data_IF_929301334829
#
_entry.id   IF_929301334829
#
_cell.length_a   1.000
_cell.length_b   1.000
_cell.length_c   1.000
_cell.angle_alpha   90.00
_cell.angle_beta   90.00
_cell.angle_gamma   90.00
#
_symmetry.space_group_name_H-M   'P 1'
#
loop_
_entity.id
_entity.type
_entity.pdbx_description
1 polymer ?
#
# COMPACT_ATOMS: atom_id res chain seq x y z
N UNK A 1 -6.52 9.11 -22.18
CA UNK A 1 -5.95 9.19 -21.38
C UNK A 1 -6.04 8.84 -19.73
N UNK A 2 -7.21 9.09 -19.46
CA UNK A 2 -7.39 8.71 -18.47
C UNK A 2 -7.23 7.64 -17.69
N UNK A 3 -7.80 6.41 -18.90
CA UNK A 3 -7.63 5.15 -18.37
C UNK A 3 -5.74 4.27 -18.41
N UNK A 4 -5.14 4.69 -18.63
CA UNK A 4 -3.32 4.81 -18.75
C UNK A 4 -3.06 5.23 -16.88
N UNK A 5 -3.89 6.57 -16.97
CA UNK A 5 -3.30 6.85 -15.36
C UNK A 5 -3.91 6.22 -14.18
N UNK A 6 -5.36 5.53 -14.60
CA UNK A 6 -5.68 4.42 -13.63
C UNK A 6 -5.65 3.05 -13.46
N UNK A 7 -4.83 2.61 -14.53
CA UNK A 7 -4.21 1.72 -14.75
C UNK A 7 -2.78 1.70 -13.84
N UNK A 8 -1.80 2.96 -13.97
CA UNK A 8 -0.89 3.14 -13.27
C UNK A 8 -1.37 3.05 -11.79
N UNK A 9 -2.09 3.67 -11.13
CA UNK A 9 -2.62 3.87 -10.22
C UNK A 9 -3.02 2.81 -9.47
N UNK A 10 -3.75 1.83 -10.19
CA UNK A 10 -3.93 -0.38 -10.05
C UNK A 10 -2.34 -0.68 -10.07
N UNK A 11 -1.55 -0.30 -10.64
CA UNK A 11 -0.51 -1.64 -10.31
C UNK A 11 0.30 -0.79 -8.77
N UNK A 12 0.45 0.61 -8.86
CA UNK A 12 1.12 1.04 -7.89
C UNK A 12 0.17 0.36 -5.99
N UNK A 13 -0.98 0.22 -6.63
CA UNK A 13 -1.62 0.12 -5.66
C UNK A 13 -1.65 -1.70 -5.52
N UNK A 14 -1.29 -2.42 -6.37
CA UNK A 14 -0.83 -4.17 -6.18
C UNK A 14 1.21 -3.78 -5.88
N UNK A 15 1.40 -3.10 -5.90
CA UNK A 15 2.73 -3.36 -5.57
C UNK A 15 3.05 -2.91 -4.49
N UNK A 16 2.32 -1.75 -3.63
CA UNK A 16 2.01 -1.28 -2.60
C UNK A 16 2.09 -2.36 -1.72
N UNK A 17 0.95 -3.33 -2.02
CA UNK A 17 0.17 -4.73 -1.37
C UNK A 17 1.15 -5.54 -0.80
N UNK A 18 2.12 -5.76 -1.92
CA UNK A 18 3.34 -6.46 -1.82
C UNK A 18 4.20 -6.19 -0.76
N UNK A 19 5.16 -4.97 -0.59
CA UNK A 19 5.47 -4.46 0.07
C UNK A 19 5.27 -4.57 1.56
N UNK A 20 3.72 -3.86 1.36
CA UNK A 20 3.41 -3.95 3.11
C UNK A 20 3.08 -5.36 3.67
N UNK A 21 2.79 -6.40 2.39
CA UNK A 21 2.63 -7.71 3.18
C UNK A 21 4.09 -8.33 3.91
N UNK A 22 4.96 -7.83 2.94
CA UNK A 22 6.58 -8.06 3.23
C UNK A 22 6.66 -7.24 4.63
N UNK A 23 6.27 -6.10 4.81
CA UNK A 23 6.28 -5.48 6.01
C UNK A 23 5.41 -6.20 7.68
N UNK A 24 4.29 -6.37 7.38
CA UNK A 24 3.78 -6.75 8.08
C UNK A 24 3.79 -8.23 8.42
N UNK A 25 3.79 -9.13 7.42
CA UNK A 25 3.18 -10.66 7.72
C UNK A 25 5.36 -11.08 8.05
N UNK A 26 6.10 -10.52 7.16
CA UNK A 26 7.60 -10.92 6.85
C UNK A 26 8.53 -10.54 8.29
N UNK A 27 8.24 -9.01 8.14
CA UNK A 27 9.53 -8.53 9.42
C UNK A 27 8.41 -8.31 10.71
N UNK A 28 7.53 -8.07 10.66
CA UNK A 28 6.56 -7.84 12.00
C UNK A 28 6.23 -8.78 12.26
N UNK A 29 5.37 -9.88 11.58
CA UNK A 29 5.01 -11.34 12.62
C UNK A 29 6.35 -12.19 12.67
N UNK A 30 6.87 -12.31 11.62
CA UNK A 30 7.67 -13.81 11.65
C UNK A 30 9.26 -13.32 11.78
N UNK A 31 10.14 -12.78 11.52
CA UNK A 31 11.65 -12.10 11.82
C UNK A 31 11.96 -11.38 12.89
N UNK A 32 10.78 -10.62 13.09
CA UNK A 32 11.14 -10.13 14.43
C UNK A 32 10.38 -10.09 15.45
N UNK A 33 9.64 -10.61 15.34
CA UNK A 33 8.03 -11.31 16.12
C UNK A 33 8.15 -10.56 17.54
N UNK A 34 7.55 -9.31 16.66
CA UNK A 34 6.84 -7.64 17.69
C UNK A 34 5.35 -7.59 18.27
N UNK A 35 4.82 -8.82 17.95
CA UNK A 35 3.60 -9.17 18.76
C UNK A 35 4.37 -9.81 20.14
N UNK A 36 5.84 -10.62 20.35
CA UNK A 36 5.97 -11.31 21.73
C UNK A 36 6.38 -9.72 22.68
N UNK A 37 6.83 -8.33 21.93
CA UNK A 37 7.32 -7.32 22.82
C UNK A 37 6.57 -6.56 23.12
N UNK A 38 6.46 -6.10 24.21
CA UNK A 38 5.89 -5.06 25.18
C UNK A 38 6.45 -3.11 24.60
N UNK A 39 7.68 -2.99 24.05
CA UNK A 39 8.12 -1.78 23.55
C UNK A 39 7.04 -1.71 22.10
N UNK A 40 6.73 -3.03 21.42
CA UNK A 40 5.34 -2.92 19.99
C UNK A 40 4.51 -2.38 19.85
N UNK A 41 4.20 -3.07 21.13
CA UNK A 41 2.49 -2.97 21.42
C UNK A 41 1.78 -1.26 20.97
N UNK A 42 2.08 -0.53 21.05
CA UNK A 42 2.07 1.07 20.60
C UNK A 42 2.06 0.90 18.92
N UNK A 43 3.13 0.87 18.56
CA UNK A 43 2.88 -0.13 16.80
C UNK A 43 2.46 -0.76 16.26
N UNK A 44 1.66 -1.64 17.29
CA UNK A 44 1.21 -2.78 16.52
C UNK A 44 -0.63 -2.43 16.31
N UNK A 45 -0.93 -1.81 17.58
CA UNK A 45 -1.84 -0.61 16.87
C UNK A 45 -2.32 0.23 15.93
N UNK A 46 -0.92 0.91 16.26
CA UNK A 46 -0.91 1.75 14.52
C UNK A 46 -0.95 1.32 13.44
N UNK A 47 -0.30 0.19 13.36
CA UNK A 47 -0.16 -0.55 12.12
C UNK A 47 -1.63 -1.19 11.97
N UNK A 48 -2.21 -1.82 13.36
CA UNK A 48 -3.27 -1.97 12.54
C UNK A 48 -4.64 -1.18 12.24
N UNK A 49 -4.14 0.22 13.35
CA UNK A 49 -5.43 1.36 12.22
C UNK A 49 -4.91 1.98 11.52
N UNK A 50 -3.92 1.72 10.73
CA UNK A 50 -3.61 2.19 9.45
C UNK A 50 -4.16 1.15 8.58
N UNK A 51 -4.41 -0.07 8.53
CA UNK A 51 -4.04 -0.92 7.46
C UNK A 51 -6.10 -1.17 7.72
N UNK A 52 -7.00 -0.44 8.68
CA UNK A 52 -8.34 -0.23 8.85
C UNK A 52 -8.73 0.84 8.18
N UNK A 53 -8.17 1.96 8.48
CA UNK A 53 -8.27 3.39 7.43
C UNK A 53 -7.62 3.45 6.33
N UNK A 54 -6.55 2.62 5.49
CA UNK A 54 -6.75 2.08 4.45
C UNK A 54 -7.70 1.59 3.51
N UNK A 55 -8.59 0.80 4.49
CA UNK A 55 -9.87 -0.11 3.45
C UNK A 55 -10.89 1.34 3.04
N UNK A 56 -11.44 2.73 4.04
CA UNK A 56 -12.34 3.20 3.35
C UNK A 56 -11.02 4.29 2.31
N UNK A 57 -9.92 4.43 2.09
CA UNK A 57 -9.29 4.76 1.04
C UNK A 57 -9.35 3.88 -0.01
N UNK A 58 -8.91 2.50 -0.11
CA UNK A 58 -9.47 2.13 -1.22
C UNK A 58 -10.50 2.24 -1.96
N UNK A 59 -11.24 1.97 -0.73
CA UNK A 59 -12.93 1.61 -1.51
C UNK A 59 -13.03 3.53 -1.67
N UNK A 60 -12.81 4.81 -1.23
CA UNK A 60 -13.23 5.75 -2.40
C UNK A 60 -12.77 6.44 -3.63
N UNK A 61 -11.45 5.60 -3.63
CA UNK A 61 -10.63 5.96 -4.12
C UNK A 61 -10.51 5.21 -5.84
N UNK A 62 -10.89 3.75 -5.49
CA UNK A 62 -11.17 2.79 -5.98
C UNK A 62 -12.29 1.88 -6.95
N UNK A 63 -13.28 1.78 -5.71
CA UNK A 63 -14.41 0.86 -6.22
C UNK A 63 -15.57 1.57 -7.21
N UNK A 64 -15.74 2.62 -7.13
CA UNK A 64 -17.16 3.27 -7.59
C UNK A 64 -15.89 4.70 -8.03
N UNK A 65 -17.20 5.43 -8.89
CA UNK A 65 -17.05 7.07 -9.01
C UNK A 65 -17.71 8.00 -8.26
N UNK A 66 -16.75 8.05 -7.19
CA UNK A 66 -17.58 8.66 -5.79
C UNK A 66 -17.14 10.22 -6.13
N UNK A 67 -17.89 10.98 -5.87
CA UNK A 67 -17.84 12.30 -6.37
C UNK A 67 -18.78 12.97 -4.79
N UNK A 68 -18.18 14.40 -4.79
CA UNK A 68 -19.00 15.42 -4.25
C UNK A 68 -18.50 15.09 -2.14
N UNK A 69 -19.37 14.73 -1.62
CA UNK A 69 -19.05 14.91 -0.80
C UNK A 69 -18.49 13.28 0.04
N UNK A 70 -18.60 12.13 -1.08
CA UNK A 70 -18.06 11.24 -0.67
C UNK A 70 -16.60 11.05 -1.33
N UNK A 71 -15.74 11.81 -2.08
CA UNK A 71 -14.96 12.19 -2.54
C UNK A 71 -14.09 13.12 -1.60
N UNK A 72 -14.48 13.86 -1.05
CA UNK A 72 -14.02 14.36 0.01
C UNK A 72 -13.74 13.48 1.49
N UNK A 73 -15.03 12.46 1.93
CA UNK A 73 -14.87 11.52 2.48
C UNK A 73 -13.24 10.75 2.64
N UNK A 74 -13.23 10.44 1.17
CA UNK A 74 -11.91 9.86 0.80
C UNK A 74 -10.62 10.60 1.30
N UNK A 75 -10.72 12.04 0.80
CA UNK A 75 -9.34 12.64 1.08
C UNK A 75 -9.47 12.58 2.63
N UNK A 76 -10.38 13.12 3.60
CA UNK A 76 -10.29 12.94 5.41
C UNK A 76 -9.74 11.78 5.35
N UNK A 77 -10.02 10.43 5.19
CA UNK A 77 -9.80 8.96 5.33
C UNK A 77 -8.06 9.24 4.98
N UNK A 78 -7.77 9.40 3.80
CA UNK A 78 -6.17 9.88 2.96
C UNK A 78 -5.75 10.59 4.42
N UNK A 79 -6.06 11.35 4.83
CA UNK A 79 -5.46 12.46 6.06
C UNK A 79 -5.11 11.81 7.67
N UNK A 80 -6.06 10.99 7.80
CA UNK A 80 -6.10 10.09 8.94
C UNK A 80 -5.39 9.64 8.58
N UNK A 81 -5.33 7.84 7.71
CA UNK A 81 -3.76 7.19 7.60
C UNK A 81 -3.03 7.72 7.99
N UNK A 82 -2.53 9.00 7.14
CA UNK A 82 -1.54 9.43 7.19
C UNK A 82 -0.80 10.22 8.24
N UNK A 83 -1.86 10.94 9.46
CA UNK A 83 -1.73 11.01 10.25
C UNK A 83 -1.36 9.81 11.46
N UNK A 84 -1.75 8.78 11.19
CA UNK A 84 -1.39 7.23 12.30
C UNK A 84 -0.22 6.88 11.28
N UNK A 85 0.33 6.68 9.80
CA UNK A 85 1.36 6.55 9.69
C UNK A 85 2.49 7.36 10.45
N UNK A 86 2.74 9.00 9.89
CA UNK A 86 3.50 9.87 11.02
C UNK A 86 4.05 9.18 12.39
N UNK A 87 2.77 8.74 13.11
CA UNK A 87 3.10 8.45 14.26
C UNK A 87 3.62 7.05 14.65
N UNK A 88 3.09 6.05 13.54
CA UNK A 88 4.13 4.91 13.48
C UNK A 88 5.27 4.93 13.66
N UNK A 89 5.98 5.74 12.26
CA UNK A 89 7.27 6.29 12.30
C UNK A 89 8.07 6.78 13.24
N UNK A 90 7.41 7.38 13.63
CA UNK A 90 7.89 7.88 15.23
C UNK A 90 8.04 7.00 16.06
N UNK A 91 7.08 6.33 16.55
CA UNK A 91 7.19 5.28 17.43
C UNK A 91 8.30 3.79 17.07
N UNK A 92 8.92 3.68 15.83
CA UNK A 92 9.64 2.18 15.42
C UNK A 92 11.21 2.68 16.06
N UNK A 93 11.44 3.79 16.46
CA UNK A 93 12.87 4.34 16.90
C UNK A 93 12.73 3.27 18.49
N UNK A 94 11.87 3.78 19.24
CA UNK A 94 11.74 3.02 20.60
C UNK A 94 11.36 1.62 20.35
N UNK A 95 10.26 1.05 19.71
CA UNK A 95 10.51 -0.64 19.91
C UNK A 95 10.96 -1.25 19.56
N UNK A 96 12.31 -0.29 18.31
CA UNK A 96 13.45 -1.50 18.28
C UNK A 96 14.81 -1.12 18.78
N UNK A 97 14.65 -0.13 19.74
CA UNK A 97 15.81 -0.09 20.63
C UNK A 97 16.33 -1.02 21.39
N UNK A 98 15.38 -2.17 21.57
CA UNK A 98 15.76 -3.83 22.15
C UNK A 98 16.62 -4.49 20.69
N UNK A 99 16.43 -4.33 19.76
CA UNK A 99 16.62 -4.61 18.31
C UNK A 99 18.17 -4.69 17.62
N UNK A 100 18.96 -3.86 18.78
CA UNK A 100 19.87 -2.72 18.03
C UNK A 100 19.36 -1.48 17.45
N UNK A 101 18.06 -1.31 16.92
CA UNK A 101 17.85 -0.24 15.96
C UNK A 101 17.09 -1.02 14.64
N UNK A 102 16.49 0.35 13.90
CA UNK A 102 15.82 -0.09 12.91
C UNK A 102 16.29 -0.52 11.86
N UNK A 103 16.47 -1.86 11.11
CA UNK A 103 16.86 -2.42 9.96
C UNK A 103 16.84 -1.93 8.86
N UNK A 104 18.23 -1.90 8.15
CA UNK A 104 18.00 -1.25 6.52
C UNK A 104 17.44 -1.66 5.85
N UNK A 105 17.04 -2.77 6.25
CA UNK A 105 15.68 -3.21 5.24
C UNK A 105 14.47 -3.31 5.44
N UNK A 106 14.01 -2.61 6.65
CA UNK A 106 12.83 -2.15 7.07
C UNK A 106 12.82 -0.97 6.70
N UNK A 107 13.80 0.12 6.79
CA UNK A 107 13.59 1.31 6.26
C UNK A 107 13.50 1.55 5.01
N UNK A 108 14.08 0.69 4.29
CA UNK A 108 14.19 0.59 2.71
C UNK A 108 12.36 0.26 2.86
N UNK A 109 11.79 -1.11 2.89
CA UNK A 109 10.60 -1.48 3.01
C UNK A 109 9.86 -0.48 2.99
N UNK A 110 9.73 0.40 4.35
CA UNK A 110 8.60 1.91 4.75
C UNK A 110 8.96 2.75 3.82
N UNK A 111 10.16 3.27 3.14
CA UNK A 111 10.06 4.65 2.39
C UNK A 111 9.62 4.18 0.78
N UNK A 112 9.59 2.71 0.75
CA UNK A 112 9.40 2.09 -0.67
C UNK A 112 7.95 2.28 -0.67
N UNK A 113 7.09 1.57 0.64
CA UNK A 113 6.06 1.83 1.02
C UNK A 113 4.90 2.80 0.96
N UNK A 114 5.84 4.20 1.49
CA UNK A 114 4.53 5.66 1.29
C UNK A 114 5.10 6.09 0.42
N UNK A 115 6.40 5.79 -0.46
CA UNK A 115 6.57 6.20 -1.97
C UNK A 115 5.29 5.61 -3.24
N UNK A 116 5.30 4.16 -2.74
CA UNK A 116 3.64 3.35 -3.60
C UNK A 116 2.73 3.96 -3.08
N UNK A 117 2.62 4.31 -2.21
CA UNK A 117 1.45 5.20 -1.36
C UNK A 117 0.93 6.47 -2.06
N UNK A 118 2.11 6.92 -1.48
CA UNK A 118 1.68 8.58 -2.19
C UNK A 118 1.43 8.56 -3.80
N UNK A 119 2.62 7.99 -4.73
CA UNK A 119 1.85 7.67 -5.95
C UNK A 119 0.68 7.13 -6.64
N UNK A 120 0.28 6.00 -5.99
CA UNK A 120 -1.12 5.53 -6.25
C UNK A 120 -2.25 6.50 -5.97
N UNK A 121 -2.02 7.36 -4.73
CA UNK A 121 -3.50 8.25 -4.25
C UNK A 121 -3.13 9.23 -5.21
N UNK A 122 -1.96 10.55 -5.62
CA UNK A 122 -1.69 11.22 -6.58
C UNK A 122 -2.65 10.88 -7.64
N UNK A 123 -2.12 9.17 -8.11
CA UNK A 123 -2.65 9.66 -9.83
C UNK A 123 -4.02 9.30 -9.43
N UNK A 124 -4.86 8.30 -8.68
CA UNK A 124 -5.79 7.86 -8.05
C UNK A 124 -7.17 9.62 -8.41
N UNK A 125 -6.30 10.35 -7.46
CA UNK A 125 -6.93 11.77 -7.26
C UNK A 125 -6.83 12.85 -8.38
N UNK A 126 -5.66 12.71 -9.61
CA UNK A 126 -5.61 13.34 -10.83
C UNK A 126 -6.23 13.04 -11.83
N UNK A 127 -6.75 11.78 -11.97
CA UNK A 127 -8.03 11.26 -12.78
C UNK A 127 -9.09 11.80 -12.58
N UNK A 128 -9.72 12.85 -11.44
CA UNK A 128 -11.06 13.10 -11.07
C UNK A 128 -11.29 14.67 -11.46
N UNK A 129 -12.10 14.64 -12.49
CA UNK A 129 -12.45 16.27 -12.93
C UNK A 129 -12.53 17.09 -11.82
N UNK A 130 -12.07 18.35 -11.91
CA UNK A 130 -12.20 19.21 -10.81
C UNK A 130 -13.75 19.47 -10.67
N UNK A 131 -14.90 19.28 -11.69
CA UNK A 131 -16.48 19.30 -11.25
C UNK A 131 -17.05 18.54 -10.72
N UNK A 132 -16.39 17.20 -10.53
CA UNK A 132 -17.00 16.18 -9.72
C UNK A 132 -16.44 16.25 -8.27
N UNK A 133 -15.68 17.71 -7.83
CA UNK A 133 -15.14 18.08 -6.23
C UNK A 133 -16.21 18.70 -5.19
N UNK A 134 -17.20 19.12 -6.41
CA UNK A 134 -18.11 20.11 -6.05
C UNK A 134 -18.99 19.59 -4.76
N UNK A 135 -19.20 20.07 -3.48
CA UNK A 135 -20.42 19.50 -2.00
C UNK A 135 -21.42 19.03 -2.45
N UNK A 136 -22.20 19.44 -3.64
CA UNK A 136 -23.29 20.15 -3.64
C UNK A 136 -23.84 19.09 -5.09
N UNK A 137 -23.10 18.61 -5.72
CA UNK A 137 -23.60 17.21 -6.76
C UNK A 137 -24.33 16.44 -6.29
N UNK A 138 -25.65 16.17 -6.33
CA UNK A 138 -26.69 15.29 -6.49
C UNK A 138 -26.16 14.18 -6.36
N UNK A 139 -26.26 12.69 -5.78
CA UNK A 139 -26.09 11.49 -6.05
C UNK A 139 -26.66 11.38 -7.49
N UNK A 140 -25.64 10.29 -8.16
CA UNK A 140 -25.99 10.16 -9.98
C UNK A 140 -25.91 10.82 -10.94
N UNK A 141 -26.09 12.44 -10.64
CA UNK A 141 -25.40 13.32 -11.89
C UNK A 141 -23.88 13.18 -11.77
N UNK A 142 -23.60 12.67 -13.02
CA UNK A 142 -22.15 12.83 -13.15
C UNK A 142 -22.48 14.23 -14.47
N UNK A 143 -21.26 15.04 -13.62
CA UNK A 143 -20.89 16.36 -14.90
C UNK A 143 -20.57 15.32 -16.37
N UNK A 144 -21.14 15.69 -17.52
CA UNK A 144 -20.26 14.90 -18.74
C UNK A 144 -21.12 13.68 -19.10
N UNK A 145 -21.74 13.03 -18.24
CA UNK A 145 -22.34 11.69 -18.61
C UNK A 145 -23.07 12.14 -20.33
N UNK A 146 -22.90 12.00 -21.09
CA UNK A 146 -23.74 12.66 -22.54
C UNK A 146 -24.96 12.29 -21.76
N UNK A 147 -25.95 13.14 -21.95
CA UNK A 147 -26.86 13.85 -21.80
C UNK A 147 -27.78 12.60 -22.80
N UNK A 148 -27.66 11.34 -22.56
CA UNK A 148 -28.90 10.44 -23.43
C UNK A 148 -29.56 10.89 -23.64
N UNK A 149 -29.86 11.45 -24.58
CA UNK A 149 -31.58 11.26 -25.61
C UNK A 149 -32.22 9.85 -25.66
N UNK A 150 -32.87 10.32 -24.52
CA UNK A 150 -33.76 8.49 -24.72
C UNK A 150 -35.04 8.86 -25.30
N UNK A 151 -34.69 9.69 -25.67
CA UNK A 151 -35.92 10.47 -26.38
C UNK A 151 -35.89 10.33 -28.19
N UNK A 152 -34.95 9.14 -28.28
CA UNK A 152 -34.51 9.22 -29.78
C UNK A 152 -35.04 7.74 -30.26
N UNK A 153 -35.17 6.56 -28.96
CA UNK A 153 -35.69 5.47 -29.51
C UNK A 153 -37.27 4.84 -29.28
N UNK A 154 -38.20 5.98 -29.62
CA UNK A 154 -39.62 5.91 -30.42
C UNK A 154 -39.76 6.47 -31.82
N UNK A 155 -40.21 4.85 -32.63
CA UNK A 155 -40.05 5.15 -33.93
C UNK A 155 -39.10 4.73 -35.08
N UNK A 156 -38.25 3.57 -35.07
CA UNK A 156 -38.61 2.63 -35.80
C UNK A 156 -39.29 1.44 -36.04
N UNK A 157 -40.55 2.19 -36.70
CA UNK A 157 -41.30 0.56 -36.67
C UNK A 157 -40.62 -0.55 -37.93
N UNK A 158 -40.96 -1.59 -37.37
CA UNK A 158 -41.07 -2.70 -38.28
C UNK A 158 -41.03 -2.74 -39.45
N UNK A 159 -39.61 -2.77 -40.29
CA UNK A 159 -39.88 -3.19 -41.95
C UNK A 159 -39.67 -4.46 -42.17
N UNK A 160 -40.61 -5.11 -42.38
CA UNK A 160 -40.44 -6.40 -43.01
C UNK A 160 -39.17 -6.59 -44.01
N UNK A 161 -38.19 -7.51 -43.61
CA UNK A 161 -37.23 -8.15 -44.62
C UNK A 161 -38.17 -8.81 -45.79
N UNK A 162 -38.00 -8.15 -47.17
CA UNK A 162 -37.98 -8.55 -48.62
C UNK A 162 -36.65 -9.80 -48.56
N UNK A 163 -36.74 -10.84 -48.71
CA UNK A 163 -35.86 -11.77 -49.20
C UNK A 163 -34.91 -11.45 -50.28
N UNK A 164 -33.44 -11.68 -49.70
CA UNK A 164 -32.54 -11.72 -51.05
C UNK A 164 -31.35 -12.75 -50.54
N UNK A 165 -31.82 -13.66 -50.98
CA UNK A 165 -30.44 -14.99 -50.92
C UNK A 165 -29.63 -14.53 -51.70
N UNK A 166 -28.67 -13.96 -51.32
CA UNK A 166 -27.12 -14.43 -51.78
C UNK A 166 -25.96 -15.23 -50.94
N UNK A 167 -25.89 -16.42 -51.83
CA UNK A 167 -25.27 -17.28 -51.84
C UNK A 167 -23.45 -17.56 -50.68
N UNK A 168 -23.34 -18.29 -50.36
CA UNK A 168 -22.55 -18.39 -49.00
C UNK A 168 -21.29 -18.97 -50.29
N UNK A 169 -20.45 -18.69 -49.91
CA UNK A 169 -19.03 -19.84 -50.12
C UNK A 169 -17.74 -19.20 -50.04
N UNK A 170 -16.51 -19.52 -49.16
CA UNK A 170 -15.21 -19.61 -48.59
C UNK A 170 -14.97 -18.15 -47.56
N UNK A 171 -14.95 -18.63 -46.36
CA UNK A 171 -14.39 -18.39 -45.58
C UNK A 171 -13.82 -19.22 -44.82
N UNK A 172 -12.03 -19.38 -44.68
CA UNK A 172 -11.09 -20.23 -44.11
C UNK A 172 -11.51 -20.54 -42.41
N UNK A 173 -11.78 -22.24 -42.24
CA UNK A 173 -12.01 -22.42 -40.48
C UNK A 173 -10.56 -21.81 -40.05
N UNK A 174 -10.77 -21.34 -39.04
CA UNK A 174 -9.58 -20.83 -37.70
C UNK A 174 -9.51 -22.32 -37.06
N UNK A 175 -8.47 -22.56 -36.65
CA UNK A 175 -8.54 -23.99 -35.64
C UNK A 175 -8.62 -23.26 -34.32
N UNK A 176 -9.58 -23.84 -33.45
CA UNK A 176 -10.06 -24.32 -31.80
C UNK A 176 -8.33 -24.03 -31.52
N UNK A 177 -7.97 -23.13 -30.83
CA UNK A 177 -6.99 -22.79 -30.11
C UNK A 177 -7.86 -23.33 -28.39
N UNK A 178 -7.32 -24.18 -28.36
CA UNK A 178 -7.16 -24.87 -27.26
C UNK A 178 -6.82 -24.11 -25.71
N UNK A 179 -7.70 -23.13 -25.46
CA UNK A 179 -6.92 -22.56 -24.00
C UNK A 179 -7.18 -23.16 -22.92
N UNK A 180 -6.55 -24.29 -23.02
CA UNK A 180 -6.31 -25.27 -21.77
C UNK A 180 -5.40 -24.83 -21.02
N UNK A 181 -5.17 -24.60 -19.48
CA UNK A 181 -4.07 -24.98 -18.57
C UNK A 181 -2.70 -23.51 -19.30
N UNK A 182 -2.80 -22.71 -18.40
CA UNK A 182 -1.85 -21.63 -18.10
C UNK A 182 -1.17 -22.91 -17.26
N UNK A 183 0.37 -23.20 -17.12
CA UNK A 183 1.24 -23.94 -16.33
C UNK A 183 1.02 -23.41 -15.12
N UNK A 184 1.41 -24.36 -14.38
CA UNK A 184 1.20 -24.17 -13.24
C UNK A 184 3.10 -23.79 -12.69
N UNK A 185 3.91 -24.53 -13.55
CA UNK A 185 4.84 -24.39 -13.79
C UNK A 185 5.98 -22.79 -13.62
N UNK A 186 4.97 -21.78 -14.62
CA UNK A 186 4.93 -20.61 -14.34
C UNK A 186 5.27 -19.74 -13.18
N UNK A 187 4.35 -20.05 -12.21
CA UNK A 187 3.96 -19.67 -10.76
C UNK A 187 4.74 -20.02 -10.11
N UNK A 188 5.62 -21.24 -9.89
CA UNK A 188 6.93 -21.73 -9.29
C UNK A 188 7.85 -21.47 -9.64
N UNK A 189 8.25 -21.37 -10.80
CA UNK A 189 9.58 -20.59 -11.12
C UNK A 189 9.74 -18.95 -11.20
N UNK A 190 8.47 -18.64 -10.54
CA UNK A 190 8.49 -16.80 -10.38
C UNK A 190 8.55 -16.99 -8.80
N UNK A 191 8.09 -17.71 -7.88
CA UNK A 191 8.26 -18.12 -6.85
C UNK A 191 9.80 -18.52 -5.94
N UNK A 192 10.28 -19.61 -7.11
CA UNK A 192 11.84 -19.59 -7.25
C UNK A 192 12.65 -18.44 -6.94
N UNK A 193 12.43 -17.64 -7.95
CA UNK A 193 13.40 -16.97 -7.75
C UNK A 193 13.16 -15.39 -7.11
N UNK A 194 11.95 -15.36 -6.51
CA UNK A 194 11.49 -14.45 -5.18
C UNK A 194 12.35 -15.55 -3.82
N UNK A 195 12.06 -16.72 -3.80
CA UNK A 195 13.09 -16.93 -2.93
C UNK A 195 14.21 -17.24 -2.92
N UNK A 196 14.82 -17.24 -3.93
CA UNK A 196 16.46 -17.10 -3.80
C UNK A 196 16.84 -15.36 -3.96
N UNK A 197 16.14 -14.33 -4.23
CA UNK A 197 16.31 -13.22 -3.73
C UNK A 197 16.34 -12.75 -2.42
N UNK A 198 15.25 -13.19 -1.61
CA UNK A 198 15.05 -13.22 -0.32
C UNK A 198 16.00 -13.68 0.97
N UNK A 199 16.63 -14.49 0.00
CA UNK A 199 17.78 -15.59 0.79
C UNK A 199 18.82 -14.86 0.57
N UNK A 200 19.47 -13.96 -0.61
CA UNK A 200 20.13 -13.19 -0.67
C UNK A 200 20.48 -12.14 0.11
N UNK A 201 19.15 -11.55 0.24
CA UNK A 201 19.22 -10.59 1.52
C UNK A 201 18.79 -11.11 2.93
N UNK A 202 18.90 -12.28 3.26
CA UNK A 202 18.72 -13.08 4.40
C UNK A 202 20.47 -13.79 5.34
N UNK A 203 21.30 -13.65 3.92
CA UNK A 203 22.91 -14.08 4.24
C UNK A 203 23.92 -12.79 5.14
N UNK A 204 22.85 -11.81 5.79
CA UNK A 204 23.63 -10.72 6.37
C UNK A 204 22.90 -10.63 7.63
N UNK A 205 22.26 -11.71 8.55
CA UNK A 205 21.67 -11.73 9.29
C UNK A 205 22.45 -11.95 10.27
N UNK A 206 22.73 -11.52 11.41
CA UNK A 206 23.53 -12.01 12.67
C UNK A 206 22.77 -13.00 13.42
N UNK A 207 23.62 -13.57 13.66
CA UNK A 207 22.95 -14.42 14.69
C UNK A 207 22.51 -13.96 16.38
N UNK A 208 21.40 -13.63 16.73
CA UNK A 208 21.02 -12.37 17.64
C UNK A 208 20.18 -13.92 18.46
N UNK A 209 20.30 -15.34 18.12
CA UNK A 209 19.68 -15.71 19.52
C UNK A 209 20.64 -16.36 20.38
N UNK A 210 21.80 -16.43 20.66
CA UNK A 210 23.01 -16.54 21.14
C UNK A 210 23.34 -15.53 22.32
N UNK A 211 22.97 -14.05 22.49
CA UNK A 211 23.65 -12.90 23.12
C UNK A 211 23.00 -12.54 24.50
N UNK A 212 21.51 -13.22 24.58
CA UNK A 212 20.89 -12.65 25.79
C UNK A 212 21.20 -12.96 27.40
N UNK A 213 22.93 -13.66 27.61
CA UNK A 213 22.86 -13.61 28.86
C UNK A 213 24.35 -13.22 29.39
N UNK A 214 24.68 -12.07 29.13
CA UNK A 214 26.31 -11.17 29.46
C UNK A 214 25.76 -9.89 30.48
N UNK A 215 25.31 -10.26 31.96
CA UNK A 215 25.67 -9.62 32.84
C UNK A 215 25.58 -8.08 32.86
N UNK A 216 24.65 -7.58 33.66
CA UNK A 216 25.19 -5.86 34.10
C UNK A 216 25.28 -6.32 35.31
N UNK A 217 26.17 -6.46 35.99
CA UNK A 217 26.57 -6.28 37.66
C UNK A 217 27.31 -4.74 37.46
N UNK A 218 27.00 -3.79 37.59
CA UNK A 218 27.66 -2.06 37.69
C UNK A 218 27.36 -2.42 38.96
N UNK A 219 28.06 -2.57 40.03
CA UNK A 219 27.97 -1.83 41.38
C UNK A 219 28.45 -0.76 41.46
N UNK A 220 27.38 0.28 41.73
CA UNK A 220 27.81 1.35 42.03
C UNK A 220 27.92 1.18 43.37
N UNK A 221 29.25 1.42 44.09
CA UNK A 221 29.58 1.21 45.47
C UNK A 221 29.92 2.98 45.83
N UNK A 222 29.61 3.59 46.57
CA UNK A 222 30.21 5.09 46.87
C UNK A 222 31.80 5.86 46.86
N UNK A 223 31.85 6.93 46.46
CA UNK A 223 33.03 7.37 46.80
C UNK A 223 32.44 9.16 47.00
N UNK A 224 32.13 9.31 48.67
CA UNK A 224 32.30 10.86 49.02
C UNK A 224 33.93 11.49 48.78
N UNK A 225 33.95 12.54 48.53
CA UNK A 225 34.88 13.07 49.68
C UNK A 225 35.66 14.31 48.33
N UNK A 226 35.32 15.76 48.85
CA UNK A 226 35.80 16.98 49.16
C UNK A 226 37.45 17.08 48.21
N UNK A 227 37.01 18.14 47.63
CA UNK A 227 38.37 19.17 47.52
C UNK A 227 37.12 20.72 46.68
N UNK A 228 36.83 21.89 47.30
CA UNK A 228 37.55 22.55 47.68
C UNK A 228 38.64 23.17 47.02
N UNK A 229 38.20 24.06 46.33
CA UNK A 229 39.17 25.45 45.73
C UNK A 229 40.15 25.46 44.80
N UNK A 230 40.09 25.99 43.93
CA UNK A 230 41.31 27.44 43.57
C UNK A 230 40.60 28.27 42.12
N UNK A 231 40.84 29.71 42.84
CA UNK A 231 40.90 30.83 42.18
C UNK A 231 41.95 30.69 41.20
N UNK A 232 41.90 31.04 39.76
CA UNK A 232 42.43 31.33 38.90
C UNK A 232 42.76 33.19 38.94
N UNK A 233 44.23 34.02 39.46
CA UNK A 233 44.44 35.50 39.16
C UNK A 233 44.61 35.38 37.60
N UNK A 234 44.06 36.62 37.39
CA UNK A 234 44.33 37.26 35.68
C UNK A 234 45.95 37.50 36.04
N UNK A 235 46.50 37.13 34.74
CA UNK A 235 47.68 38.33 33.73
C UNK A 235 47.09 38.69 32.92
#
# INVERSE_FOLDING_TARGET
MTEHITTAATVFLMLFRVVAAFDGLYLHLWKYRLYARSESRREHELHTAQRLLFVPVVFFLFYKDFIGMALWAGVLFIALEQIVEIMDVLDERDSRAGLGGLSPTEYAAHVVAITERAALIALALAVKPLSEWSPNVPPGTRAGAPSGDLRGFQHHRRQPARHSAVRLANAPSMPEGNYGSLPQAACCAAWGRLRSLLLILDSSAPDYASRGKARHKFGVTGRDARRAGRSCPRR
#
